data_IF_028353447004
#
_entry.id   IF_028353447004
#
_cell.length_a   1.000
_cell.length_b   1.000
_cell.length_c   1.000
_cell.angle_alpha   90.00
_cell.angle_beta   90.00
_cell.angle_gamma   90.00
#
_symmetry.space_group_name_H-M   'P 1'
#
loop_
_entity.id
_entity.type
_entity.pdbx_description
1 polymer ?
#
# COMPACT_ATOMS: atom_id res chain seq x y z
N UNK A 1 23.22 14.47 10.73
CA UNK A 1 23.25 14.80 9.35
C UNK A 1 21.86 14.33 8.40
N UNK A 2 21.31 14.90 7.73
CA UNK A 2 20.28 15.01 7.08
C UNK A 2 20.19 14.32 5.76
N UNK A 3 19.66 12.86 5.84
CA UNK A 3 19.96 11.84 4.63
C UNK A 3 18.55 11.66 3.97
N UNK A 4 18.53 11.82 2.88
CA UNK A 4 17.37 11.81 2.03
C UNK A 4 17.31 10.84 0.83
N UNK A 5 16.21 9.53 1.23
CA UNK A 5 15.87 8.60 0.22
C UNK A 5 15.44 9.10 -0.95
N UNK A 6 15.56 8.96 -1.93
CA UNK A 6 15.43 9.28 -3.27
C UNK A 6 14.36 8.78 -3.91
N UNK A 7 13.69 8.46 -4.50
CA UNK A 7 13.14 7.53 -5.54
C UNK A 7 14.04 6.70 -6.92
N UNK A 8 14.05 5.35 -6.49
CA UNK A 8 14.74 4.67 -7.30
C UNK A 8 14.42 4.81 -8.74
N UNK A 9 15.51 4.60 -9.64
CA UNK A 9 15.28 5.56 -11.13
C UNK A 9 14.35 4.26 -11.89
N UNK A 10 14.57 3.09 -11.25
CA UNK A 10 13.45 2.03 -12.45
C UNK A 10 11.86 2.22 -12.33
N UNK A 11 11.64 1.91 -10.85
CA UNK A 11 10.09 2.52 -10.46
C UNK A 11 9.70 4.12 -10.90
N UNK A 12 10.76 5.29 -11.08
CA UNK A 12 10.61 6.41 -11.90
C UNK A 12 10.37 5.82 -13.24
N UNK A 13 11.20 5.36 -13.91
CA UNK A 13 11.11 5.28 -15.25
C UNK A 13 9.67 4.44 -15.79
N UNK A 14 9.48 3.68 -14.85
CA UNK A 14 7.90 2.22 -15.02
C UNK A 14 6.79 3.43 -14.81
N UNK A 15 6.53 4.79 -13.71
CA UNK A 15 5.62 5.13 -14.51
C UNK A 15 5.74 6.48 -15.28
N UNK A 16 6.60 6.56 -15.55
CA UNK A 16 7.08 7.80 -17.07
C UNK A 16 6.00 6.67 -18.31
N UNK A 17 6.44 5.66 -18.34
CA UNK A 17 6.11 4.65 -19.42
C UNK A 17 4.60 4.62 -19.15
N UNK A 18 3.82 4.12 -18.13
CA UNK A 18 2.76 4.44 -17.80
C UNK A 18 1.66 5.32 -18.35
N UNK A 19 2.39 6.81 -18.14
CA UNK A 19 2.42 8.12 -18.27
C UNK A 19 1.91 7.58 -19.71
N UNK A 20 3.24 7.47 -20.49
CA UNK A 20 3.06 7.42 -22.20
C UNK A 20 1.88 6.10 -22.82
N UNK A 21 2.05 5.42 -21.66
CA UNK A 21 0.71 4.50 -22.98
C UNK A 21 -0.64 5.15 -22.06
N UNK A 22 -1.03 5.98 -21.36
CA UNK A 22 -2.11 6.41 -20.95
C UNK A 22 -2.50 7.22 -21.84
N UNK A 23 -1.48 8.28 -22.37
CA UNK A 23 -1.50 8.92 -23.28
C UNK A 23 -1.63 8.55 -24.72
N UNK A 24 -1.15 7.39 -24.84
CA UNK A 24 -1.62 7.01 -26.46
C UNK A 24 -2.79 6.44 -26.54
N UNK A 25 -3.22 5.81 -24.91
CA UNK A 25 -4.84 5.28 -25.62
C UNK A 25 -5.62 6.48 -25.17
N UNK A 26 -5.34 7.66 -24.49
CA UNK A 26 -6.29 8.36 -24.59
C UNK A 26 -6.33 9.46 -26.15
N UNK A 27 -5.51 9.58 -26.23
CA UNK A 27 -5.12 9.99 -27.94
C UNK A 27 -5.40 9.03 -29.29
N UNK A 28 -5.95 7.67 -29.09
CA UNK A 28 -6.77 7.13 -29.98
C UNK A 28 -7.42 6.69 -29.47
N UNK A 29 -8.19 7.08 -28.60
CA UNK A 29 -9.50 6.84 -28.35
C UNK A 29 -10.15 7.67 -28.55
N UNK A 30 -9.71 9.08 -28.57
CA UNK A 30 -9.87 10.42 -28.91
C UNK A 30 -10.09 10.24 -30.57
N UNK A 31 -9.00 9.93 -30.85
CA UNK A 31 -9.46 9.90 -32.77
C UNK A 31 -10.44 9.43 -33.20
N UNK A 32 -10.40 7.91 -32.33
CA UNK A 32 -11.43 6.89 -32.90
C UNK A 32 -13.10 7.29 -32.53
N UNK A 33 -12.91 8.36 -31.42
CA UNK A 33 -14.46 9.17 -31.29
C UNK A 33 -14.38 10.42 -32.68
N UNK A 34 -13.47 11.08 -33.00
CA UNK A 34 -13.60 11.95 -33.76
C UNK A 34 -13.65 11.19 -35.39
N UNK A 35 -13.81 9.85 -35.52
CA UNK A 35 -14.18 9.26 -37.06
C UNK A 35 -15.49 8.72 -36.80
N UNK A 36 -16.28 9.14 -36.25
CA UNK A 36 -18.05 8.85 -36.08
C UNK A 36 -18.05 8.22 -34.77
N UNK A 37 -16.94 7.34 -33.75
CA UNK A 37 -16.96 6.47 -33.23
C UNK A 37 -17.96 6.97 -31.47
N UNK A 38 -18.84 5.72 -30.96
CA UNK A 38 -19.68 6.32 -30.14
C UNK A 38 -18.98 6.80 -28.72
N UNK A 39 -19.94 7.52 -28.00
CA UNK A 39 -19.83 8.27 -26.56
C UNK A 39 -18.92 7.21 -25.47
N UNK A 40 -18.52 6.20 -26.07
CA UNK A 40 -17.74 5.09 -25.32
C UNK A 40 -16.37 5.89 -25.19
N UNK A 41 -16.12 5.67 -26.99
CA UNK A 41 -14.33 6.47 -27.00
C UNK A 41 -14.42 7.77 -26.34
N UNK A 42 -15.11 8.80 -25.98
CA UNK A 42 -15.21 9.69 -25.55
C UNK A 42 -14.86 9.74 -23.96
N UNK A 43 -15.32 8.66 -23.36
CA UNK A 43 -15.18 8.34 -22.18
C UNK A 43 -14.15 7.44 -21.49
N UNK A 44 -13.75 6.60 -22.77
CA UNK A 44 -12.55 6.30 -22.43
C UNK A 44 -11.22 6.86 -22.44
N UNK A 45 -11.35 8.13 -23.15
CA UNK A 45 -10.58 9.59 -24.00
C UNK A 45 -10.22 10.20 -22.41
N UNK A 46 -10.99 10.45 -21.45
CA UNK A 46 -11.67 11.05 -20.23
C UNK A 46 -10.53 10.23 -19.13
N UNK A 47 -11.55 8.77 -18.96
CA UNK A 47 -10.34 8.04 -18.10
C UNK A 47 -8.87 8.23 -18.38
N UNK A 48 -8.86 7.66 -19.52
CA UNK A 48 -7.03 7.61 -19.78
C UNK A 48 -6.50 9.09 -19.65
N UNK A 49 -6.87 9.80 -20.27
CA UNK A 49 -6.64 11.32 -19.86
C UNK A 49 -6.02 11.73 -18.32
N UNK A 50 -7.33 11.25 -17.62
CA UNK A 50 -7.54 11.39 -16.43
C UNK A 50 -6.27 10.66 -15.48
N UNK A 51 -6.11 9.65 -16.12
CA UNK A 51 -4.84 8.91 -15.26
C UNK A 51 -3.64 9.13 -15.40
N UNK A 52 -3.28 9.71 -17.01
CA UNK A 52 -2.12 10.07 -17.57
C UNK A 52 -1.66 11.23 -16.13
N UNK A 53 -3.18 12.07 -16.05
CA UNK A 53 -2.40 13.53 -16.07
C UNK A 53 -2.43 12.74 -13.52
N UNK A 54 -2.90 12.14 -13.16
CA UNK A 54 -2.58 11.57 -12.11
C UNK A 54 -1.40 11.00 -11.80
N UNK A 55 -0.95 10.50 -13.10
CA UNK A 55 0.26 9.81 -13.03
C UNK A 55 1.60 10.84 -12.90
N UNK A 56 1.06 11.82 -13.86
CA UNK A 56 2.43 13.05 -13.92
C UNK A 56 2.13 13.74 -12.80
N UNK A 57 1.04 13.94 -12.28
CA UNK A 57 1.30 14.84 -10.89
C UNK A 57 2.04 14.07 -9.86
N UNK A 58 1.68 12.49 -9.61
CA UNK A 58 2.16 11.50 -9.05
C UNK A 58 3.92 11.79 -8.96
N UNK A 59 4.51 12.21 -10.39
CA UNK A 59 5.61 11.95 -10.74
C UNK A 59 6.13 13.51 -10.80
N UNK A 60 5.55 14.92 -10.92
CA UNK A 60 5.90 15.64 -10.16
C UNK A 60 6.31 16.37 -9.02
N UNK A 61 5.08 15.42 -7.94
CA UNK A 61 5.20 15.82 -6.66
C UNK A 61 6.02 14.87 -6.04
N UNK A 62 6.52 13.90 -6.32
CA UNK A 62 7.26 12.62 -5.57
C UNK A 62 8.50 12.92 -5.98
N UNK A 63 9.32 13.57 -4.94
CA UNK A 63 10.77 14.04 -5.52
C UNK A 63 11.71 13.11 -4.17
N UNK A 64 11.07 12.43 -3.16
CA UNK A 64 11.94 11.83 -2.54
C UNK A 64 10.64 10.22 -1.73
N UNK A 65 11.26 9.35 -1.52
CA UNK A 65 10.35 8.32 -0.20
C UNK A 65 10.11 9.05 1.28
N UNK A 66 11.89 8.83 1.81
CA UNK A 66 11.81 9.66 3.27
C UNK A 66 13.38 10.03 3.31
N UNK A 67 12.68 11.15 4.00
CA UNK A 67 14.08 12.15 4.70
C UNK A 67 14.16 11.79 6.27
N UNK A 68 15.48 11.69 6.49
CA UNK A 68 15.65 11.30 8.26
C UNK A 68 16.30 12.75 8.63
N UNK A 69 16.25 13.17 9.43
CA UNK A 69 16.73 14.21 10.08
C UNK A 69 16.74 14.20 11.18
N UNK A 70 17.03 15.60 12.00
CA UNK A 70 17.44 15.46 13.55
C UNK A 70 16.18 15.64 14.22
N UNK A 71 14.99 15.86 13.92
CA UNK A 71 14.24 15.83 14.58
C UNK A 71 12.92 14.33 14.23
N UNK A 72 13.28 13.82 13.39
CA UNK A 72 12.24 12.62 12.98
C UNK A 72 12.47 12.11 11.62
N UNK A 73 11.72 11.49 11.08
CA UNK A 73 11.57 11.15 10.00
C UNK A 73 10.41 11.45 9.14
N UNK A 74 10.76 11.83 7.76
CA UNK A 74 9.46 12.64 6.93
C UNK A 74 9.24 11.85 5.56
N UNK A 75 7.83 11.40 5.72
CA UNK A 75 8.29 10.67 4.38
C UNK A 75 6.90 11.33 3.63
N UNK A 76 7.48 10.80 2.28
CA UNK A 76 6.36 11.82 0.89
C UNK A 76 5.85 10.67 0.32
N UNK A 77 4.32 10.96 0.98
CA UNK A 77 3.72 10.38 -0.03
C UNK A 77 3.31 10.28 -1.58
N UNK A 78 2.28 9.16 -2.12
CA UNK A 78 2.96 9.28 -3.62
C UNK A 78 2.07 10.54 -4.00
N UNK A 79 0.75 11.38 -3.16
CA UNK A 79 0.33 12.48 -4.00
C UNK A 79 0.87 14.04 -3.75
N UNK A 80 2.35 13.68 -2.93
CA UNK A 80 3.08 14.62 -2.59
C UNK A 80 3.14 15.39 -1.08
N UNK A 81 2.54 14.80 -0.69
CA UNK A 81 1.71 15.19 0.77
C UNK A 81 2.82 14.97 1.44
N UNK A 82 3.54 15.41 2.83
CA UNK A 82 4.09 14.58 3.61
C UNK A 82 3.84 14.49 4.55
N UNK A 83 4.13 13.39 5.57
CA UNK A 83 4.15 13.06 7.02
C UNK A 83 5.31 13.17 7.96
N UNK A 84 5.53 13.96 8.62
CA UNK A 84 6.79 13.68 9.87
C UNK A 84 6.24 13.09 10.41
N UNK A 85 6.93 12.16 11.32
CA UNK A 85 6.87 11.73 12.97
C UNK A 85 8.11 12.40 13.61
N UNK A 86 8.19 12.37 14.85
CA UNK A 86 8.87 12.89 15.65
C UNK A 86 10.24 11.56 16.33
N UNK A 87 11.31 11.58 16.69
CA UNK A 87 11.66 10.33 17.03
C UNK A 87 11.29 9.48 18.13
N UNK A 88 10.87 10.41 19.09
CA UNK A 88 10.13 10.11 20.27
C UNK A 88 8.67 9.40 20.48
N UNK A 89 7.99 10.03 19.37
CA UNK A 89 6.51 9.21 18.48
C UNK A 89 6.65 7.56 17.57
N UNK A 90 7.74 7.51 17.19
CA UNK A 90 8.17 6.48 16.68
C UNK A 90 7.91 5.08 17.36
N UNK A 91 7.37 4.04 17.64
CA UNK A 91 7.53 2.94 18.47
C UNK A 91 7.57 1.51 17.94
N UNK A 92 7.66 1.04 16.58
CA UNK A 92 7.26 0.41 15.77
C UNK A 92 7.51 0.20 14.31
N UNK A 93 8.14 -0.30 13.68
CA UNK A 93 8.29 -0.71 12.24
C UNK A 93 7.72 -1.76 11.66
N UNK A 94 7.38 -1.99 10.24
CA UNK A 94 6.94 -3.12 9.75
C UNK A 94 7.94 -3.50 8.00
N UNK A 95 8.84 -2.17 8.22
CA UNK A 95 9.41 -2.19 6.87
C UNK A 95 10.43 -3.29 6.79
N UNK A 96 10.60 -4.31 5.59
CA UNK A 96 11.18 -5.13 4.81
C UNK A 96 11.73 -4.89 3.33
N UNK A 97 13.33 -4.91 3.34
CA UNK A 97 13.53 -5.12 2.09
C UNK A 97 12.84 -5.50 0.93
N UNK A 98 12.71 -6.93 1.42
CA UNK A 98 12.35 -7.91 0.49
C UNK A 98 10.78 -7.41 0.21
N UNK A 99 9.94 -6.72 0.95
CA UNK A 99 8.45 -6.36 0.34
C UNK A 99 8.57 -4.88 0.13
N UNK A 100 7.26 -4.85 -0.69
CA UNK A 100 7.53 -3.60 -1.70
C UNK A 100 7.00 -2.31 -0.90
N UNK A 101 6.34 -2.87 0.51
CA UNK A 101 5.91 -1.75 1.32
C UNK A 101 6.18 -2.00 2.85
N UNK A 102 6.25 -0.71 3.74
CA UNK A 102 6.26 -1.47 5.12
C UNK A 102 5.74 0.03 5.73
N UNK A 103 5.90 0.33 7.17
CA UNK A 103 4.96 1.26 7.66
C UNK A 103 5.69 1.40 8.69
N UNK A 104 6.36 2.63 9.43
CA UNK A 104 6.44 3.13 10.75
C UNK A 104 5.11 3.48 11.13
N UNK A 105 5.16 3.01 12.62
CA UNK A 105 3.64 2.81 13.71
C UNK A 105 4.46 4.41 14.72
N UNK A 106 3.46 4.69 14.92
CA UNK A 106 3.93 6.25 15.28
C UNK A 106 2.71 6.56 16.59
N UNK A 107 3.04 6.78 17.50
CA UNK A 107 2.07 6.68 18.72
C UNK A 107 1.33 8.55 18.19
N UNK A 108 -0.17 8.51 18.46
CA UNK A 108 -0.71 9.90 17.98
C UNK A 108 -0.99 10.23 19.18
N UNK A 109 -0.38 10.94 19.86
CA UNK A 109 -0.56 11.93 21.16
C UNK A 109 -1.08 10.50 22.45
N UNK A 110 -1.68 12.06 23.03
CA UNK A 110 -1.54 11.17 24.59
C UNK A 110 -2.93 9.93 24.53
N UNK A 111 -3.92 10.11 23.19
CA UNK A 111 -5.02 8.67 23.09
C UNK A 111 -4.75 7.58 23.15
N UNK A 112 -3.78 7.19 22.83
CA UNK A 112 -3.42 5.56 22.64
C UNK A 112 -3.83 5.42 21.05
N UNK A 113 -4.21 6.09 19.90
CA UNK A 113 -3.94 6.26 18.40
C UNK A 113 -3.34 6.00 17.87
N UNK A 114 -2.90 5.22 16.86
CA UNK A 114 -1.44 4.94 16.29
C UNK A 114 -1.51 5.35 15.20
N UNK A 115 -1.05 5.98 14.58
CA UNK A 115 -0.65 7.10 13.04
C UNK A 115 0.00 5.78 12.43
N UNK A 116 0.13 5.48 11.15
CA UNK A 116 0.99 4.52 10.33
C UNK A 116 1.56 5.68 9.21
N UNK A 117 2.84 5.95 9.03
CA UNK A 117 3.72 6.37 8.54
C UNK A 117 4.34 5.47 7.08
N UNK A 118 3.44 5.47 6.02
CA UNK A 118 3.54 4.36 5.40
C UNK A 118 5.12 4.52 4.33
N UNK A 119 5.95 4.08 4.36
CA UNK A 119 7.28 3.91 3.55
C UNK A 119 7.08 2.95 2.38
N UNK A 120 7.47 3.53 1.10
CA UNK A 120 7.43 2.75 0.00
C UNK A 120 9.20 1.75 -0.06
N UNK A 121 9.26 0.65 0.36
CA UNK A 121 10.42 0.23 -0.01
C UNK A 121 10.59 -0.05 -1.13
N UNK A 122 10.15 -0.61 -2.20
CA UNK A 122 9.70 -0.85 -3.46
C UNK A 122 10.29 0.46 -4.38
N UNK A 123 9.78 1.75 -3.71
CA UNK A 123 10.08 2.37 -4.71
C UNK A 123 11.49 3.47 -3.92
N UNK A 124 11.88 2.99 -2.67
CA UNK A 124 13.25 3.15 -2.22
C UNK A 124 14.61 2.62 -2.71
N UNK A 125 14.00 1.56 -3.40
CA UNK A 125 14.80 0.31 -4.02
C UNK A 125 15.37 -0.68 -2.44
N UNK A 126 16.00 -2.04 -2.50
CA UNK A 126 16.52 -2.63 -2.00
C UNK A 126 17.37 -1.81 -0.63
N UNK A 127 18.59 -1.67 -1.49
CA UNK A 127 19.87 -1.22 -0.77
C UNK A 127 19.36 0.21 -0.03
N UNK A 128 19.14 0.90 -0.58
CA UNK A 128 18.43 2.46 0.06
C UNK A 128 17.62 2.24 1.18
N UNK A 129 16.41 1.12 1.23
CA UNK A 129 15.70 0.49 2.27
C UNK A 129 16.29 0.13 3.70
N UNK A 130 17.60 -0.93 3.14
CA UNK A 130 18.71 -1.04 4.26
C UNK A 130 19.35 -0.43 4.65
N UNK A 131 19.85 1.02 3.81
CA UNK A 131 20.58 1.95 4.97
C UNK A 131 18.91 2.94 5.43
N UNK A 132 18.52 2.79 4.82
CA UNK A 132 17.14 3.25 5.74
C UNK A 132 16.88 3.05 7.07
N UNK A 133 16.53 1.55 7.03
CA UNK A 133 16.36 0.81 8.37
C UNK A 133 18.08 0.63 9.37
N UNK A 134 19.01 0.67 8.73
CA UNK A 134 20.52 1.19 9.23
C UNK A 134 20.22 1.98 10.07
N UNK A 135 19.78 3.61 9.89
CA UNK A 135 19.88 4.60 10.27
C UNK A 135 18.73 4.50 11.09
N UNK A 136 17.40 4.38 11.10
CA UNK A 136 16.60 3.68 12.35
C UNK A 136 16.70 3.26 12.98
N UNK A 137 17.83 2.31 13.07
CA UNK A 137 17.78 1.38 14.35
C UNK A 137 19.47 2.44 15.02
N UNK A 138 20.00 2.38 14.26
CA UNK A 138 21.12 3.40 14.88
C UNK A 138 20.73 4.39 15.81
N UNK A 139 19.23 5.36 15.21
CA UNK A 139 18.52 6.18 16.41
C UNK A 139 17.65 5.50 17.60
N UNK A 140 17.23 4.82 17.00
CA UNK A 140 16.32 3.73 17.73
C UNK A 140 16.85 2.20 17.81
N UNK A 141 17.58 2.04 18.44
CA UNK A 141 18.69 0.29 18.60
C UNK A 141 17.28 -0.55 19.16
N UNK A 142 16.23 0.17 19.80
CA UNK A 142 15.23 -1.40 20.43
C UNK A 142 14.06 -0.63 19.71
N UNK A 143 13.95 -0.30 18.41
CA UNK A 143 12.78 0.06 17.57
C UNK A 143 12.26 -1.86 17.55
N UNK A 144 10.61 -2.04 17.48
CA UNK A 144 10.37 -3.44 17.33
C UNK A 144 10.16 -3.64 16.13
N UNK A 145 10.49 -4.99 15.37
CA UNK A 145 9.46 -5.12 13.84
C UNK A 145 8.35 -5.84 14.48
N UNK A 146 7.31 -4.80 14.06
CA UNK A 146 5.73 -5.31 14.54
C UNK A 146 4.77 -5.71 13.21
N UNK A 147 4.43 -7.12 12.57
CA UNK A 147 4.06 -7.15 11.63
C UNK A 147 2.22 -6.40 12.35
N UNK A 148 2.10 -5.53 11.36
CA UNK A 148 -0.05 -5.51 12.04
C UNK A 148 -0.52 -6.74 11.85
N UNK A 149 -0.80 -7.83 13.19
CA UNK A 149 -1.99 -8.44 12.75
C UNK A 149 -3.23 -7.45 11.67
N UNK A 150 -3.66 -8.02 10.89
CA UNK A 150 -4.92 -8.05 9.90
C UNK A 150 -5.66 -8.19 10.90
N UNK A 151 -5.98 -7.72 12.06
CA UNK A 151 -7.45 -7.85 12.52
C UNK A 151 -8.68 -7.97 11.90
N UNK A 152 -9.32 -9.02 11.81
CA UNK A 152 -10.58 -9.35 11.49
C UNK A 152 -11.54 -8.28 11.39
N UNK A 153 -11.43 -7.20 10.94
CA UNK A 153 -12.21 -5.53 10.94
C UNK A 153 -12.40 -4.92 9.95
N UNK A 154 -11.55 -5.02 8.83
CA UNK A 154 -11.57 -4.43 7.55
C UNK A 154 -12.61 -5.43 6.03
N UNK A 155 -12.87 -5.76 6.63
CA UNK A 155 -14.41 -6.49 5.79
C UNK A 155 -15.81 -5.79 6.12
N UNK A 156 -15.68 -4.92 5.10
CA UNK A 156 -17.13 -4.13 4.96
C UNK A 156 -18.31 -4.42 5.55
N UNK A 157 -18.81 -3.58 5.81
CA UNK A 157 -20.50 -3.88 6.19
C UNK A 157 -21.19 -4.50 5.36
N UNK A 158 -21.16 -5.72 4.04
CA UNK A 158 -22.05 -6.36 3.36
C UNK A 158 -23.23 -6.43 4.37
N UNK A 159 -24.24 -5.78 4.73
CA UNK A 159 -25.66 -6.37 5.05
C UNK A 159 -26.45 -7.13 4.21
N UNK A 160 -26.49 -8.70 4.48
CA UNK A 160 -27.00 -9.75 3.51
C UNK A 160 -27.30 -10.64 4.44
N UNK A 161 -28.93 -10.26 5.17
CA UNK A 161 -29.60 -11.19 5.82
C UNK A 161 -29.46 -12.39 4.81
N UNK A 162 -28.95 -13.51 4.39
CA UNK A 162 -29.75 -15.06 3.88
C UNK A 162 -29.53 -16.28 4.71
N UNK A 163 -30.87 -16.46 5.12
CA UNK A 163 -31.44 -17.51 6.13
C UNK A 163 -30.09 -19.07 5.34
N UNK A 164 -29.86 -19.59 6.64
CA UNK A 164 -29.62 -20.43 6.32
C UNK A 164 -30.80 -21.67 6.82
N UNK A 165 -31.62 -22.11 5.77
CA UNK A 165 -32.71 -23.13 5.76
C UNK A 165 -31.96 -24.25 5.94
N UNK A 166 -32.14 -25.21 6.90
CA UNK A 166 -31.72 -26.42 7.38
C UNK A 166 -32.14 -27.41 6.49
N UNK A 167 -31.28 -28.39 5.61
CA UNK A 167 -31.92 -29.46 5.49
C UNK A 167 -31.07 -30.70 5.55
N UNK A 168 -30.64 -30.68 7.29
CA UNK A 168 -30.33 -32.09 7.01
C UNK A 168 -31.38 -33.00 6.91
N UNK A 169 -31.16 -34.22 5.87
CA UNK A 169 -31.18 -35.19 5.65
C UNK A 169 -30.45 -36.46 5.38
N UNK A 170 -31.05 -37.75 5.95
CA UNK A 170 -30.74 -39.02 5.14
C UNK A 170 -28.64 -39.50 5.77
N UNK A 171 -28.63 -40.39 6.56
CA UNK A 171 -27.37 -40.79 6.76
C UNK A 171 -27.41 -41.92 7.65
N UNK A 172 -28.18 -42.84 8.31
CA UNK A 172 -28.19 -43.22 9.23
C UNK A 172 -28.07 -44.84 8.68
N UNK A 173 -27.21 -45.40 9.79
CA UNK A 173 -26.93 -46.69 10.10
C UNK A 173 -25.47 -47.40 9.49
N UNK A 174 -25.17 -48.24 10.88
CA UNK A 174 -24.66 -48.94 11.20
C UNK A 174 -22.83 -49.43 10.98
N UNK A 175 -22.00 -49.39 11.77
CA UNK A 175 -21.43 -50.81 12.24
C UNK A 175 -21.25 -51.00 13.82
N UNK A 176 -21.32 -51.98 14.41
CA UNK A 176 -20.96 -52.22 15.73
C UNK A 176 -19.52 -52.06 16.23
N UNK A 177 -19.38 -51.65 17.28
CA UNK A 177 -18.17 -52.07 18.49
C UNK A 177 -18.95 -53.44 19.14
N UNK A 178 -17.88 -54.42 19.01
CA UNK A 178 -17.82 -55.11 20.08
C UNK A 178 -17.00 -55.94 20.24
N UNK A 179 -16.46 -55.35 21.67
CA UNK A 179 -15.28 -55.81 22.32
C UNK A 179 -16.02 -56.31 23.84
N UNK A 180 -15.68 -57.56 23.69
CA UNK A 180 -16.00 -58.25 25.21
C UNK A 180 -15.02 -59.24 25.56
N UNK A 181 -14.39 -58.71 26.70
CA UNK A 181 -13.50 -59.53 27.24
C UNK A 181 -13.60 -61.14 27.69
N UNK A 182 -12.28 -61.60 27.58
CA UNK A 182 -11.88 -62.85 27.90
C UNK A 182 -10.46 -63.35 27.64
#
# INVERSE_FOLDING_TARGET
>A
MDEVFEVAPGPRRAMILRVGLYTVVAAGALWLWLQGGSALWLGLTGLAGGLAVAALITLARRRYVAKVDARGVTVCLNWGREMHAGWGEIEAHTIDPARRMGTLLVRAGKGGRVRILPVSSGMMGREATERFLARLKDRLPNIEYRVPRLGAGAGGKTGGKMGVKTDAKAGKAANKNSGMKG
#
